data_IF_167880146190
#
_entry.id   IF_167880146190
#
_cell.length_a   1.000
_cell.length_b   1.000
_cell.length_c   1.000
_cell.angle_alpha   90.00
_cell.angle_beta   90.00
_cell.angle_gamma   90.00
#
_symmetry.space_group_name_H-M   'P 1'
#
loop_
_entity.id
_entity.type
_entity.pdbx_description
1 polymer ?
#
# COMPACT_ATOMS: atom_id res chain seq x y z
N UNK A 1 -11.26 -0.02 20.19
CA UNK A 1 -10.02 -0.10 19.48
C UNK A 1 -9.04 -0.46 20.46
N UNK A 2 -8.50 -1.31 20.03
CA UNK A 2 -6.68 -1.88 21.22
C UNK A 2 -5.94 -1.39 19.72
N UNK A 3 -4.70 -1.03 19.89
CA UNK A 3 -3.57 -0.57 19.26
C UNK A 3 -2.64 -1.50 19.34
N UNK A 4 -2.18 -2.20 17.92
CA UNK A 4 -1.69 -3.01 17.78
C UNK A 4 -0.20 -3.18 17.23
N UNK A 5 -0.23 -1.72 16.57
CA UNK A 5 1.17 -1.45 16.21
C UNK A 5 1.01 0.33 16.02
N UNK A 6 1.88 1.22 16.52
CA UNK A 6 2.22 2.40 16.62
C UNK A 6 3.36 2.46 16.17
N UNK A 7 3.74 3.28 14.99
CA UNK A 7 5.18 3.72 14.40
C UNK A 7 5.27 4.88 13.39
N UNK A 8 5.71 6.01 14.01
CA UNK A 8 5.53 7.51 13.80
C UNK A 8 6.62 7.48 12.17
N UNK A 9 6.93 6.31 11.73
CA UNK A 9 8.17 6.35 10.61
C UNK A 9 8.96 7.59 10.40
N UNK A 10 9.04 7.91 11.41
CA UNK A 10 9.81 10.02 11.30
C UNK A 10 11.64 9.67 11.76
N UNK A 11 12.40 8.35 11.44
CA UNK A 11 13.38 7.94 11.79
C UNK A 11 14.18 6.34 11.31
N UNK A 12 15.14 6.70 11.11
CA UNK A 12 15.45 5.08 10.42
C UNK A 12 15.60 4.29 11.49
N UNK A 13 15.66 4.31 12.45
CA UNK A 13 15.04 3.58 13.67
C UNK A 13 13.30 3.00 13.73
N UNK A 14 12.97 3.68 13.12
CA UNK A 14 11.56 3.43 13.40
C UNK A 14 10.89 2.48 12.17
N UNK A 15 12.14 2.13 11.06
CA UNK A 15 12.17 1.18 10.55
C UNK A 15 13.09 -0.23 10.83
N UNK A 16 13.33 -0.34 11.69
CA UNK A 16 14.39 -1.44 12.34
C UNK A 16 13.11 -2.95 11.66
N UNK A 17 13.63 -3.95 11.09
CA UNK A 17 12.76 -4.95 10.36
C UNK A 17 12.13 -4.52 9.32
N UNK A 18 11.96 -3.28 9.13
CA UNK A 18 11.54 -3.62 7.20
C UNK A 18 12.37 -3.63 6.34
N UNK A 19 11.18 -4.47 5.37
CA UNK A 19 12.33 -5.28 4.02
C UNK A 19 11.99 -3.77 2.81
N UNK A 20 12.85 -3.94 2.46
CA UNK A 20 12.43 -2.81 0.81
C UNK A 20 12.69 -4.13 -0.46
N UNK A 21 11.60 -4.44 -0.88
CA UNK A 21 11.85 -5.20 -2.08
C UNK A 21 11.87 -3.98 -3.55
N UNK A 22 13.12 -4.43 -4.24
CA UNK A 22 13.07 -2.76 -5.24
C UNK A 22 14.38 -1.97 -5.08
N UNK A 23 14.53 -1.12 -5.85
CA UNK A 23 16.34 -0.33 -5.45
C UNK A 23 15.61 0.98 -4.88
N UNK A 24 15.22 0.90 -3.58
CA UNK A 24 14.15 2.29 -3.05
C UNK A 24 15.18 2.93 -2.20
N UNK A 25 14.93 4.45 -2.13
CA UNK A 25 15.83 4.99 -1.10
C UNK A 25 15.24 5.96 -0.35
N UNK A 26 15.22 5.83 0.84
CA UNK A 26 14.13 6.05 2.07
C UNK A 26 15.19 7.28 2.86
N UNK A 27 14.48 8.34 3.18
CA UNK A 27 15.28 9.51 3.64
C UNK A 27 13.94 10.02 4.69
N UNK A 28 14.31 11.16 5.71
CA UNK A 28 13.39 11.36 6.72
C UNK A 28 13.31 13.64 6.81
N UNK A 29 12.85 13.97 5.98
CA UNK A 29 12.99 15.34 5.63
C UNK A 29 11.07 15.65 6.83
N UNK A 30 11.99 16.64 7.89
CA UNK A 30 10.85 16.69 8.39
C UNK A 30 10.05 15.99 9.29
N UNK A 31 10.96 14.41 9.90
CA UNK A 31 10.84 13.51 10.47
C UNK A 31 9.66 12.72 9.66
N UNK A 32 9.29 12.72 8.63
CA UNK A 32 9.02 11.57 7.65
C UNK A 32 9.14 11.28 6.76
N UNK A 33 9.05 9.45 6.80
CA UNK A 33 9.18 8.51 5.64
C UNK A 33 9.27 8.94 4.10
N UNK A 34 9.89 9.55 4.03
CA UNK A 34 10.05 9.88 2.25
C UNK A 34 10.94 8.40 1.55
N UNK A 35 10.08 8.01 0.32
CA UNK A 35 10.30 6.74 -0.34
C UNK A 35 10.59 7.22 -2.02
N UNK A 36 11.45 7.10 -2.32
CA UNK A 36 11.86 7.34 -3.68
C UNK A 36 12.81 6.15 -4.21
N UNK A 37 12.80 6.29 -5.40
CA UNK A 37 13.40 5.04 -6.45
C UNK A 37 14.55 5.28 -6.82
N UNK A 38 15.09 5.06 -6.48
CA UNK A 38 17.40 4.88 -7.34
C UNK A 38 17.15 4.72 -8.58
N UNK A 39 16.21 3.89 -9.16
CA UNK A 39 16.23 3.74 -10.93
C UNK A 39 15.90 4.65 -11.74
N UNK A 40 16.14 4.74 -12.76
CA UNK A 40 15.57 5.86 -13.51
C UNK A 40 14.15 5.21 -13.86
N UNK A 41 13.12 6.19 -14.50
CA UNK A 41 11.50 5.96 -15.15
C UNK A 41 11.72 4.98 -15.95
N UNK A 42 12.34 4.97 -16.52
CA UNK A 42 12.86 4.17 -18.31
C UNK A 42 13.28 2.61 -17.67
N UNK A 43 13.44 2.71 -16.78
CA UNK A 43 13.42 1.20 -16.29
C UNK A 43 12.15 0.16 -16.37
N UNK A 44 10.82 0.88 -16.21
CA UNK A 44 9.87 0.93 -16.08
C UNK A 44 9.31 -0.20 -14.56
N UNK A 45 9.12 -1.03 -14.82
CA UNK A 45 8.64 -1.99 -13.56
C UNK A 45 9.02 -2.05 -12.47
N UNK A 46 10.72 -2.67 -12.85
CA UNK A 46 12.11 -2.68 -12.13
C UNK A 46 12.11 -1.18 -11.53
N UNK A 47 11.82 -0.46 -11.73
CA UNK A 47 11.66 1.01 -11.18
C UNK A 47 11.12 1.14 -10.02
N UNK A 48 9.65 0.05 -9.58
CA UNK A 48 8.90 -0.06 -8.70
C UNK A 48 9.83 -0.48 -7.42
N UNK A 49 9.03 0.29 -6.44
CA UNK A 49 9.54 -0.33 -4.96
C UNK A 49 8.30 -0.86 -3.92
N UNK A 50 8.31 -1.94 -2.62
CA UNK A 50 7.68 -2.15 -2.17
C UNK A 50 8.97 -2.28 -0.70
N UNK A 51 8.25 -1.74 0.52
CA UNK A 51 8.41 -1.20 2.02
C UNK A 51 7.77 -1.66 2.75
N UNK A 52 8.18 -3.26 2.81
CA UNK A 52 7.09 -4.35 3.93
C UNK A 52 6.97 -3.77 5.61
N UNK A 53 6.44 -3.82 6.44
CA UNK A 53 6.63 -3.34 8.00
C UNK A 53 6.96 -5.18 8.70
N UNK A 54 7.48 -5.31 9.26
CA UNK A 54 7.62 -6.97 9.75
C UNK A 54 6.59 -7.51 10.10
N UNK A 55 5.67 -6.49 10.82
CA UNK A 55 4.90 -7.31 11.81
C UNK A 55 3.62 -7.87 10.82
N UNK A 56 2.85 -9.05 11.48
CA UNK A 56 1.62 -9.67 11.28
C UNK A 56 0.15 -9.14 11.94
N UNK A 57 -0.74 -9.25 10.94
CA UNK A 57 -1.87 -8.38 11.47
C UNK A 57 -3.08 -9.50 11.52
N UNK A 58 -4.12 -9.13 12.14
CA UNK A 58 -4.93 -10.24 12.53
C UNK A 58 -5.97 -9.49 11.10
N UNK A 59 -7.05 -10.29 10.93
CA UNK A 59 -8.19 -9.98 10.00
C UNK A 59 -8.75 -8.60 10.01
N UNK A 60 -8.94 -8.80 11.30
CA UNK A 60 -10.27 -7.37 11.59
C UNK A 60 -9.31 -6.63 12.20
N UNK A 61 -8.98 -5.60 11.26
CA UNK A 61 -8.07 -4.20 11.88
C UNK A 61 -8.15 -2.68 11.07
N UNK A 62 -7.80 -1.78 11.75
CA UNK A 62 -8.13 -0.68 11.12
C UNK A 62 -6.80 0.28 10.66
N UNK A 63 -6.20 0.10 9.83
CA UNK A 63 -4.42 0.96 9.57
C UNK A 63 -4.90 2.10 8.82
N UNK A 64 -3.87 2.69 9.63
CA UNK A 64 -4.12 4.45 9.32
C UNK A 64 -2.82 4.91 9.26
N UNK A 65 -2.84 6.06 8.31
CA UNK A 65 -1.52 6.48 8.21
C UNK A 65 -1.62 7.88 7.32
N UNK A 66 -0.45 8.77 7.46
CA UNK A 66 -0.43 9.94 6.85
C UNK A 66 0.62 9.95 5.81
N UNK A 67 -0.35 10.37 4.01
CA UNK A 67 0.20 10.46 2.82
C UNK A 67 0.70 12.01 2.49
N UNK A 68 1.77 12.14 1.77
CA UNK A 68 2.23 13.34 1.04
C UNK A 68 3.00 13.49 -0.27
N UNK A 69 2.15 13.35 -1.30
CA UNK A 69 2.89 13.63 -2.40
C UNK A 69 3.81 14.39 -2.73
N UNK A 70 5.05 14.47 -3.04
CA UNK A 70 5.88 15.27 -3.16
C UNK A 70 6.30 15.59 -5.10
N UNK A 71 6.55 14.43 -5.74
CA UNK A 71 6.51 13.98 -6.95
C UNK A 71 5.33 13.32 -7.67
N UNK A 72 5.07 13.60 -9.05
CA UNK A 72 4.66 13.04 -10.14
C UNK A 72 5.03 13.21 -11.45
N UNK A 73 5.04 12.09 -12.46
CA UNK A 73 3.88 11.06 -11.76
C UNK A 73 4.39 10.01 -11.03
N UNK A 74 3.23 9.21 -11.31
CA UNK A 74 3.27 7.74 -10.40
C UNK A 74 1.95 7.59 -9.70
N UNK A 75 2.03 6.30 -8.85
CA UNK A 75 1.15 5.94 -7.86
C UNK A 75 1.70 5.27 -6.56
N UNK A 76 0.63 5.61 -5.17
CA UNK A 76 0.65 4.62 -4.47
C UNK A 76 -0.07 3.69 -4.28
N UNK A 77 0.13 2.87 -3.10
CA UNK A 77 -0.19 1.57 -3.04
C UNK A 77 -0.19 1.20 -1.73
N UNK A 78 -1.43 0.66 -1.14
CA UNK A 78 -1.09 -0.43 0.26
C UNK A 78 -1.53 -1.47 -0.03
N UNK A 79 -0.30 -2.23 0.46
CA UNK A 79 -0.70 -4.02 0.26
C UNK A 79 -1.21 -4.57 2.06
N UNK A 80 -1.94 -5.12 2.35
CA UNK A 80 -2.74 -5.44 3.47
C UNK A 80 -2.96 -7.37 3.31
N UNK A 81 -3.05 -7.86 4.66
CA UNK A 81 -3.08 -8.95 4.48
C UNK A 81 -2.64 -9.86 3.62
N UNK A 82 -1.39 -9.59 3.29
CA UNK A 82 -0.28 -10.11 2.74
C UNK A 82 0.35 -11.34 2.95
N UNK A 83 0.59 -12.33 2.57
CA UNK A 83 0.71 -14.17 3.09
C UNK A 83 1.10 -14.74 1.82
N UNK A 84 2.16 -15.90 1.93
CA UNK A 84 2.32 -16.72 0.79
C UNK A 84 0.68 -17.20 1.01
N UNK A 85 0.82 -17.91 -0.71
CA UNK A 85 -0.22 -18.69 -1.15
C UNK A 85 -1.08 -19.73 -0.16
N UNK A 86 0.33 -20.32 0.38
CA UNK A 86 -0.30 -21.40 1.26
C UNK A 86 -0.15 -21.38 2.43
N UNK A 87 -0.64 -19.55 3.18
CA UNK A 87 -0.33 -19.43 4.28
C UNK A 87 1.22 -19.02 5.40
N UNK A 88 1.84 -18.85 4.27
CA UNK A 88 3.47 -18.87 4.69
C UNK A 88 3.63 -17.93 5.51
N UNK A 89 4.79 -17.43 6.18
CA UNK A 89 5.34 -15.60 6.05
C UNK A 89 5.74 -15.59 5.06
N UNK A 90 5.55 -13.69 4.64
CA UNK A 90 5.27 -13.05 3.22
C UNK A 90 6.94 -13.05 3.36
N UNK A 91 7.79 -13.51 4.70
CA UNK A 91 9.33 -13.14 4.12
C UNK A 91 10.21 -14.82 4.27
N UNK A 92 9.09 -15.75 4.15
CA UNK A 92 10.06 -17.10 4.29
C UNK A 92 10.48 -17.42 2.58
N UNK A 93 11.93 -17.76 2.83
CA UNK A 93 12.73 -18.05 1.95
C UNK A 93 11.77 -18.82 0.97
N UNK A 94 10.84 -19.28 1.19
CA UNK A 94 10.89 -21.03 0.55
C UNK A 94 9.86 -20.21 -0.89
N UNK A 95 9.46 -18.54 -0.87
CA UNK A 95 8.48 -18.31 -2.19
C UNK A 95 9.89 -17.20 -2.61
N UNK A 96 9.04 -17.41 -4.13
CA UNK A 96 9.79 -16.35 -4.95
C UNK A 96 10.75 -14.98 -4.78
N UNK A 97 11.64 -15.05 -4.61
CA UNK A 97 11.93 -13.54 -4.26
C UNK A 97 11.45 -12.20 -5.21
N UNK A 98 11.45 -11.08 -4.30
CA UNK A 98 10.78 -9.67 -5.39
C UNK A 98 11.01 -8.65 -5.22
N UNK A 99 11.41 -8.25 -6.41
CA UNK A 99 12.16 -7.45 -6.52
C UNK A 99 11.68 -5.75 -7.09
N UNK A 100 10.30 -5.80 -7.46
CA UNK A 100 9.51 -4.57 -7.75
C UNK A 100 8.83 -4.53 -8.70
N UNK A 101 8.61 -5.34 -9.71
CA UNK A 101 8.11 -5.61 -11.02
C UNK A 101 6.84 -6.05 -10.11
N UNK A 102 5.21 -5.22 -10.68
CA UNK A 102 3.83 -5.65 -10.45
C UNK A 102 3.51 -7.05 -10.11
N UNK A 103 3.81 -7.85 -11.24
CA UNK A 103 3.63 -8.94 -11.87
C UNK A 103 4.33 -10.14 -10.43
N UNK A 104 4.71 -9.59 -9.67
CA UNK A 104 5.67 -10.52 -9.13
C UNK A 104 4.38 -10.45 -7.39
N UNK A 105 3.72 -9.71 -7.46
CA UNK A 105 2.78 -9.25 -6.17
C UNK A 105 1.38 -9.64 -6.41
N UNK A 106 0.95 -9.91 -7.67
CA UNK A 106 -0.57 -10.51 -8.07
C UNK A 106 -0.92 -11.40 -8.91
N UNK A 107 0.46 -12.00 -10.10
CA UNK A 107 0.81 -13.22 -10.40
C UNK A 107 1.38 -14.38 -9.28
N UNK A 108 2.40 -14.18 -8.92
CA UNK A 108 3.20 -14.59 -7.97
C UNK A 108 3.07 -15.21 -6.86
N UNK A 109 3.74 -16.36 -5.57
CA UNK A 109 3.13 -16.83 -5.13
C UNK A 109 2.66 -16.57 -3.48
N UNK A 110 1.87 -15.00 -3.75
CA UNK A 110 0.95 -14.76 -2.57
C UNK A 110 -0.21 -13.96 -2.59
N UNK A 111 -0.73 -14.02 -1.83
CA UNK A 111 -2.08 -13.39 -1.68
C UNK A 111 -2.49 -12.08 -0.61
N UNK A 112 -2.72 -11.00 -1.17
CA UNK A 112 -2.93 -9.86 -0.87
C UNK A 112 -4.29 -8.62 -1.16
N UNK A 113 -4.81 -8.20 -0.46
CA UNK A 113 -5.63 -7.36 -0.66
C UNK A 113 -4.66 -5.97 -1.13
N UNK A 114 -4.62 -5.03 -1.95
CA UNK A 114 -4.02 -4.13 -2.52
C UNK A 114 -5.24 -2.92 -2.77
N UNK A 115 -5.00 -1.32 -2.59
CA UNK A 115 -5.47 -0.04 -2.79
C UNK A 115 -4.17 0.47 -3.41
N UNK A 116 -4.67 1.02 -4.47
CA UNK A 116 -3.88 1.86 -4.91
C UNK A 116 -4.71 3.20 -5.26
N UNK A 117 -4.04 4.14 -4.75
CA UNK A 117 -4.70 6.02 -4.53
C UNK A 117 -3.43 6.34 -5.06
N UNK A 118 -3.95 8.24 -5.39
CA UNK A 118 -2.78 9.03 -5.29
C UNK A 118 -2.55 8.40 -7.49
N UNK A 119 -3.39 7.41 -8.43
CA UNK A 119 -3.07 7.23 -9.49
C UNK A 119 -2.55 8.38 -10.17
N UNK A 120 -1.69 8.97 -10.99
CA UNK A 120 -1.20 9.65 -11.90
C UNK A 120 0.01 9.33 -12.77
N UNK A 121 0.23 8.48 -13.20
CA UNK A 121 1.14 7.40 -14.17
C UNK A 121 0.22 8.00 -15.66
N UNK A 122 -0.66 7.55 -15.90
CA UNK A 122 -1.10 7.86 -17.23
C UNK A 122 -2.20 9.09 -17.13
N UNK A 123 -2.55 9.46 -18.09
CA UNK A 123 -3.06 10.58 -18.94
C UNK A 123 -4.72 10.45 -18.45
N UNK A 124 -4.95 8.71 -18.94
CA UNK A 124 -6.05 8.62 -17.86
C UNK A 124 -6.42 8.44 -16.84
N UNK A 125 -5.73 8.39 -15.87
CA UNK A 125 -5.62 8.40 -14.27
C UNK A 125 -5.56 9.94 -13.90
N UNK A 126 -4.62 10.62 -14.71
CA UNK A 126 -4.96 12.06 -14.00
C UNK A 126 -6.38 12.82 -14.60
N UNK A 127 -6.71 12.33 -15.88
CA UNK A 127 -8.07 12.77 -16.02
C UNK A 127 -9.52 12.76 -15.10
N UNK A 128 -9.09 11.27 -14.76
CA UNK A 128 -10.29 10.56 -13.87
C UNK A 128 -9.30 10.44 -12.53
N UNK A 129 -9.57 10.78 -11.35
CA UNK A 129 -8.54 10.43 -10.33
C UNK A 129 -9.61 9.44 -9.33
N UNK A 130 -9.24 8.51 -9.12
CA UNK A 130 -9.96 6.75 -8.96
C UNK A 130 -9.00 6.30 -8.15
N UNK A 131 -9.28 5.90 -7.34
CA UNK A 131 -8.61 4.42 -6.02
C UNK A 131 -9.29 3.46 -6.34
N UNK A 132 -8.79 2.46 -6.43
CA UNK A 132 -8.67 0.92 -7.37
C UNK A 132 -8.25 0.10 -6.04
N UNK A 133 -9.20 -0.94 -5.22
CA UNK A 133 -9.14 -2.02 -4.73
C UNK A 133 -9.03 -3.21 -5.55
N UNK A 134 -7.48 -4.15 -5.54
CA UNK A 134 -7.77 -5.98 -5.99
C UNK A 134 -7.40 -6.09 -4.77
N UNK A 135 -7.78 -7.83 -5.33
CA UNK A 135 -7.66 -9.36 -4.55
C UNK A 135 -6.44 -9.61 -5.32
N UNK A 136 -5.79 -10.26 -5.17
CA UNK A 136 -4.63 -11.52 -5.56
C UNK A 136 -4.69 -12.45 -4.64
N UNK A 137 -3.98 -13.78 -5.02
CA UNK A 137 -3.49 -13.85 -6.30
C UNK A 137 -4.51 -13.19 -7.58
N UNK A 138 -3.91 -12.94 -8.85
CA UNK A 138 -4.66 -12.45 -9.71
C UNK A 138 -4.92 -11.20 -9.65
N UNK A 139 -5.18 -10.53 -10.35
CA UNK A 139 -5.14 -9.14 -10.55
C UNK A 139 -6.94 -8.41 -10.49
N UNK A 140 -7.56 -8.96 -9.58
CA UNK A 140 -9.16 -8.99 -9.75
C UNK A 140 -9.15 -7.61 -8.68
N UNK A 141 -9.65 -6.21 -10.24
CA UNK A 141 -10.49 -5.46 -9.41
C UNK A 141 -11.69 -5.57 -8.67
N UNK A 142 -12.12 -5.35 -7.91
CA UNK A 142 -13.43 -6.05 -6.66
C UNK A 142 -14.10 -4.53 -6.07
N UNK A 143 -13.47 -3.24 -6.39
CA UNK A 143 -13.77 -1.83 -5.86
C UNK A 143 -13.18 -0.52 -6.56
N UNK A 144 -13.58 0.42 -6.86
CA UNK A 144 -13.10 1.36 -7.19
C UNK A 144 -13.72 2.58 -6.81
N UNK A 145 -13.55 3.72 -6.46
CA UNK A 145 -14.12 5.18 -5.48
C UNK A 145 -13.33 6.45 -6.33
N UNK A 146 -13.80 7.56 -5.83
CA UNK A 146 -13.03 8.71 -6.11
C UNK A 146 -12.08 9.01 -4.80
N UNK A 147 -10.85 9.07 -5.71
CA UNK A 147 -9.47 9.51 -5.51
C UNK A 147 -9.40 11.32 -4.64
N UNK A 148 -9.89 12.06 -3.50
CA UNK A 148 -9.71 13.36 -3.43
C UNK A 148 -8.72 13.61 -3.29
N UNK A 149 -7.21 13.25 -3.80
CA UNK A 149 -6.16 13.52 -3.26
C UNK A 149 -5.75 14.42 -4.23
N UNK A 150 -5.20 15.81 -4.19
CA UNK A 150 -4.81 16.74 -5.35
C UNK A 150 -3.85 16.28 -5.82
N UNK A 151 -3.23 17.13 -7.36
CA UNK A 151 -2.29 17.40 -7.29
C UNK A 151 -0.81 17.67 -6.87
N UNK A 152 0.36 17.52 -6.97
CA UNK A 152 0.94 18.13 -5.91
C UNK A 152 1.41 19.45 -6.31
N UNK A 153 1.21 20.07 -7.04
CA UNK A 153 1.09 21.56 -7.20
C UNK A 153 0.43 21.80 -6.19
N UNK A 154 -0.71 21.27 -5.74
CA UNK A 154 -1.81 21.91 -5.12
C UNK A 154 -2.11 20.96 -3.73
N UNK A 155 -1.02 20.22 -3.70
CA UNK A 155 -1.12 19.53 -2.36
C UNK A 155 -0.41 20.81 -1.63
N UNK A 156 -1.05 20.76 -0.28
CA UNK A 156 -0.42 21.95 0.92
C UNK A 156 -0.14 20.81 2.15
N UNK A 157 -0.30 19.43 2.22
CA UNK A 157 -0.42 19.07 3.52
C UNK A 157 -0.11 17.27 3.48
N UNK A 158 0.06 17.07 4.35
CA UNK A 158 -0.72 15.65 4.65
C UNK A 158 -1.77 14.67 4.79
N UNK A 159 -1.91 14.10 4.13
CA UNK A 159 -3.42 13.32 4.09
C UNK A 159 -4.08 12.39 4.51
N UNK A 160 -5.26 12.08 5.68
CA UNK A 160 -5.40 10.72 6.40
C UNK A 160 -5.77 10.39 5.59
N UNK A 161 -5.15 8.98 5.63
CA UNK A 161 -5.90 7.48 4.82
C UNK A 161 -5.84 6.27 5.83
N UNK A 162 -6.64 5.63 5.66
CA UNK A 162 -7.51 4.96 6.07
C UNK A 162 -8.21 3.57 5.61
N UNK A 163 -7.66 2.20 6.26
CA UNK A 163 -8.39 0.98 5.56
C UNK A 163 -8.58 0.88 6.78
N UNK A 164 -10.22 0.32 7.01
CA UNK A 164 -10.92 -0.49 8.03
C UNK A 164 -11.57 -1.62 7.02
N UNK A 165 -10.88 -3.41 7.72
CA UNK A 165 -11.41 -4.14 7.61
C UNK A 165 -12.38 -5.02 9.10
N UNK A 166 -13.37 -5.41 8.80
CA UNK A 166 -14.44 -5.89 9.70
C UNK A 166 -15.17 -6.71 8.76
N UNK A 167 -15.01 -7.85 9.76
CA UNK A 167 -16.10 -9.09 9.16
C UNK A 167 -16.16 -9.11 7.65
N UNK A 168 -15.05 -9.30 7.06
CA UNK A 168 -14.43 -9.34 5.32
C UNK A 168 -14.90 -7.99 4.42
N UNK A 169 -15.62 -6.96 5.31
CA UNK A 169 -15.98 -5.81 4.96
C UNK A 169 -14.99 -4.94 4.40
N UNK A 170 -13.77 -4.68 3.42
CA UNK A 170 -12.63 -3.20 3.60
C UNK A 170 -13.72 -2.27 2.96
N UNK A 171 -13.30 -1.16 3.89
CA UNK A 171 -13.85 -0.04 3.76
C UNK A 171 -12.28 1.50 3.28
N UNK A 172 -12.62 2.17 2.42
CA UNK A 172 -11.43 2.72 2.08
C UNK A 172 -11.91 4.31 2.22
N UNK A 173 -10.92 5.06 2.85
CA UNK A 173 -11.05 6.32 3.10
C UNK A 173 -10.27 7.68 3.20
N UNK A 174 -10.44 8.71 2.71
CA UNK A 174 -9.24 9.53 2.76
C UNK A 174 -9.30 10.82 3.12
N UNK A 175 -9.25 11.48 4.22
CA UNK A 175 -9.48 12.31 5.16
C UNK A 175 -10.94 12.40 5.58
N UNK A 176 -11.38 10.91 6.15
CA UNK A 176 -12.64 10.61 6.36
C UNK A 176 -13.82 10.86 5.50
N UNK A 177 -13.15 10.85 3.98
CA UNK A 177 -13.90 10.92 3.03
C UNK A 177 -14.01 9.58 2.59
N UNK A 178 -15.32 8.62 2.56
CA UNK A 178 -15.20 7.37 2.14
C UNK A 178 -15.04 7.35 0.88
N UNK A 179 -13.92 6.72 -0.45
CA UNK A 179 -13.91 6.51 -1.05
C UNK A 179 -14.56 5.34 -2.04
N UNK A 180 -14.55 4.19 -0.90
CA UNK A 180 -15.22 2.68 -1.41
C UNK A 180 -15.50 2.09 -0.10
N UNK A 181 -16.46 1.25 -0.31
CA UNK A 181 -16.78 -0.21 0.69
C UNK A 181 -16.80 -1.23 -0.46
N UNK A 182 -16.66 -2.46 -0.08
CA UNK A 182 -16.21 -3.84 -0.48
C UNK A 182 -16.74 -5.01 0.24
N UNK A 183 -17.88 -6.17 0.16
CA UNK A 183 -17.51 -7.41 0.80
C UNK A 183 -16.74 -8.17 0.25
N UNK A 184 -15.75 -8.96 0.89
CA UNK A 184 -15.33 -10.34 0.29
C UNK A 184 -16.42 -11.48 0.73
N UNK A 185 -16.85 -11.62 -0.17
CA UNK A 185 -18.00 -12.91 0.23
C UNK A 185 -17.62 -14.00 -0.39
N UNK A 186 -15.64 -14.45 -1.07
CA UNK A 186 -15.18 -15.26 -1.60
C UNK A 186 -15.36 -15.35 -2.76
N UNK A 187 -16.47 -15.00 -3.53
CA UNK A 187 -16.80 -15.14 -4.75
C UNK A 187 -15.36 -14.87 -6.17
N UNK A 188 -14.35 -13.45 -5.33
CA UNK A 188 -13.51 -13.39 -6.36
C UNK A 188 -12.20 -13.89 -6.05
N UNK A 189 -11.70 -14.35 -6.30
CA UNK A 189 -9.65 -14.84 -6.09
C UNK A 189 -10.31 -15.67 -5.25
N UNK A 190 -11.18 -16.55 -4.42
CA UNK A 190 -10.89 -17.32 -3.49
C UNK A 190 -11.65 -16.64 -1.87
N UNK A 191 -11.32 -17.36 -1.01
CA UNK A 191 -11.89 -17.03 0.05
C UNK A 191 -11.33 -15.14 1.08
N UNK A 192 -12.05 -14.86 1.46
CA UNK A 192 -11.66 -13.87 2.37
C UNK A 192 -10.17 -13.78 2.96
N UNK A 193 -9.01 -12.98 2.90
CA UNK A 193 -7.93 -13.01 3.54
C UNK A 193 -7.70 -13.27 4.95
N UNK A 194 -7.28 -13.63 5.93
CA UNK A 194 -7.29 -14.12 7.11
C UNK A 194 -6.40 -12.90 7.97
N UNK A 195 -5.90 -11.80 7.22
CA UNK A 195 -4.69 -11.13 7.97
C UNK A 195 -3.30 -11.67 7.21
N UNK A 196 -2.70 -10.74 7.64
CA UNK A 196 -0.71 -10.88 7.26
C UNK A 196 -0.28 -9.17 6.96
N UNK A 197 0.84 -9.34 6.59
CA UNK A 197 1.86 -8.45 6.23
C UNK A 197 1.07 -6.89 5.37
N UNK A 198 1.84 -5.92 5.81
CA UNK A 198 1.45 -4.60 5.08
C UNK A 198 2.61 -3.67 4.51
N UNK A 199 2.52 -3.26 3.33
CA UNK A 199 3.72 -2.90 2.80
C UNK A 199 3.31 -1.76 1.85
N UNK A 200 4.15 -0.33 1.90
CA UNK A 200 3.59 0.76 0.75
C UNK A 200 4.25 0.62 -0.39
N UNK A 201 3.70 0.37 -1.32
CA UNK A 201 4.47 0.34 -2.99
C UNK A 201 4.74 1.63 -3.32
N UNK A 202 5.47 1.96 -3.87
CA UNK A 202 5.30 2.98 -5.09
C UNK A 202 5.76 2.79 -6.78
N UNK A 203 4.79 3.23 -7.72
CA UNK A 203 5.26 3.11 -8.98
C UNK A 203 6.42 4.29 -9.01
N UNK A 204 7.55 4.50 -9.58
CA UNK A 204 8.20 5.17 -10.31
C UNK A 204 7.81 6.26 -11.52
N UNK A 205 8.12 7.50 -11.40
CA UNK A 205 8.92 8.30 -10.38
C UNK A 205 8.41 8.70 -9.37
N UNK A 206 7.03 8.69 -8.76
CA UNK A 206 6.77 8.89 -7.60
C UNK A 206 7.51 9.37 -6.50
N UNK A 207 7.81 10.41 -5.71
CA UNK A 207 8.08 10.33 -4.35
C UNK A 207 7.08 10.74 -3.24
N UNK A 208 6.89 10.03 -2.36
CA UNK A 208 5.81 10.58 -1.41
C UNK A 208 6.09 10.36 -0.39
N UNK A 209 5.57 10.91 0.77
CA UNK A 209 5.94 11.18 2.38
C UNK A 209 4.76 10.15 2.93
N UNK A 210 5.58 9.57 3.93
CA UNK A 210 4.09 8.63 4.83
C UNK A 210 5.02 8.97 6.25
N UNK A 211 4.12 9.01 7.31
CA UNK A 211 4.16 9.20 8.65
C UNK A 211 2.77 8.45 9.51
N UNK A 212 3.06 8.32 10.91
CA UNK A 212 1.90 7.74 11.74
C UNK A 212 1.61 6.88 11.15
N UNK A 213 2.47 5.64 10.72
CA UNK A 213 1.65 4.10 10.56
C UNK A 213 1.03 3.53 11.75
N UNK A 214 -0.39 3.77 12.02
CA UNK A 214 -1.02 2.58 13.23
C UNK A 214 -2.07 1.80 12.90
N UNK A 215 -1.91 0.54 13.35
CA UNK A 215 -2.64 -0.60 12.87
C UNK A 215 -3.50 -0.67 14.63
N UNK A 216 -4.82 -0.89 14.58
CA UNK A 216 -5.88 -0.99 15.73
C UNK A 216 -7.00 -1.83 15.59
N UNK A 217 -6.86 -3.19 16.45
CA UNK A 217 -8.26 -3.60 16.41
C UNK A 217 -9.51 -3.24 16.43
N UNK A 218 -10.22 -3.92 15.59
CA UNK A 218 -11.82 -3.02 16.06
C UNK A 218 -12.38 -3.80 17.55
#
# INVERSE_FOLDING_TARGET
>A
MTVLYDNPLSTPQDLAGFRMEGDGAMSFPQGRLRLESRRPPSDGQAANLVLWCPEDFPQDVRIEWEFRPIREPGLAIMFFHARGRSGEDLFDPALAPRDGPYEQYHHGDLDAYHVSYFRRMWPSERALHTCNLRKSHGFHLVAQGPDPLPAVLDADGPYAIRIDVEAGAVTFSINDLVSFRWEDDGSIGGPALAGGKIGFRQMAPLIGEYANLRVSRH
#
